data_IF_156752022979
#
_entry.id   IF_156752022979
#
_cell.length_a   1.000
_cell.length_b   1.000
_cell.length_c   1.000
_cell.angle_alpha   90.00
_cell.angle_beta   90.00
_cell.angle_gamma   90.00
#
_symmetry.space_group_name_H-M   'P 1'
#
loop_
_entity.id
_entity.type
_entity.pdbx_description
1 polymer ?
#
# COMPACT_ATOMS: atom_id res chain seq x y z
N UNK A 1 26.03 -51.18 28.27
CA UNK A 1 24.64 -51.02 26.85
C UNK A 1 24.33 -49.31 26.47
N UNK A 2 25.01 -49.87 24.84
CA UNK A 2 25.46 -48.66 24.00
C UNK A 2 26.35 -47.36 24.66
N UNK A 3 27.29 -47.12 24.16
CA UNK A 3 28.26 -47.27 22.86
C UNK A 3 27.30 -46.37 22.01
N UNK A 4 28.38 -45.82 21.02
CA UNK A 4 28.21 -45.11 19.44
C UNK A 4 27.78 -43.68 19.34
N UNK A 5 28.72 -42.26 19.76
CA UNK A 5 29.70 -42.17 18.34
C UNK A 5 29.48 -41.69 16.79
N UNK A 6 29.62 -40.74 16.42
CA UNK A 6 29.71 -39.91 15.41
C UNK A 6 29.62 -41.19 14.18
N UNK A 7 29.23 -40.34 12.76
CA UNK A 7 29.65 -40.74 11.65
C UNK A 7 29.26 -39.58 10.84
N UNK A 8 30.23 -39.17 9.63
CA UNK A 8 29.96 -38.05 8.60
C UNK A 8 30.17 -38.54 7.37
N UNK A 9 29.79 -38.57 6.77
CA UNK A 9 29.91 -38.94 5.36
C UNK A 9 28.76 -38.48 3.76
N UNK A 10 29.06 -37.25 3.51
CA UNK A 10 29.29 -37.02 2.26
C UNK A 10 29.22 -38.07 0.84
N UNK A 11 28.10 -37.71 1.02
CA UNK A 11 27.10 -37.36 -0.55
C UNK A 11 27.79 -36.80 -1.44
N UNK A 12 28.82 -37.07 -2.58
CA UNK A 12 29.14 -36.63 -3.64
C UNK A 12 28.32 -37.17 -4.98
N UNK A 13 27.17 -36.03 -5.45
CA UNK A 13 26.05 -36.39 -6.16
C UNK A 13 26.90 -35.99 -7.40
N UNK A 14 27.16 -36.67 -8.52
CA UNK A 14 27.05 -36.78 -10.37
C UNK A 14 27.15 -35.68 -10.85
N UNK A 15 28.00 -34.83 -11.45
CA UNK A 15 28.29 -34.21 -12.76
C UNK A 15 28.28 -35.04 -13.82
N UNK A 16 26.84 -34.93 -14.71
CA UNK A 16 26.84 -35.70 -15.68
C UNK A 16 26.65 -34.71 -16.75
N UNK A 17 28.04 -34.94 -17.57
CA UNK A 17 28.21 -33.77 -18.67
C UNK A 17 27.57 -34.00 -19.82
N UNK A 18 27.19 -33.46 -20.59
CA UNK A 18 26.62 -34.14 -22.05
C UNK A 18 27.28 -33.79 -23.19
N UNK A 19 27.75 -34.19 -24.16
CA UNK A 19 28.65 -34.71 -25.01
C UNK A 19 28.28 -33.25 -25.88
N UNK A 20 29.63 -33.21 -26.79
CA UNK A 20 28.79 -31.91 -28.04
C UNK A 20 28.39 -32.41 -29.39
N UNK A 21 27.29 -31.87 -29.65
CA UNK A 21 26.75 -31.89 -30.94
C UNK A 21 27.44 -31.55 -31.83
N UNK A 22 27.45 -32.25 -33.19
CA UNK A 22 28.25 -32.05 -34.17
C UNK A 22 27.86 -31.45 -35.58
N UNK A 23 28.56 -30.73 -35.78
CA UNK A 23 28.78 -29.78 -36.38
C UNK A 23 28.83 -29.96 -37.88
N UNK A 24 27.79 -29.83 -39.14
CA UNK A 24 27.74 -30.65 -40.23
C UNK A 24 28.14 -29.60 -41.40
N UNK A 25 29.03 -30.33 -42.13
CA UNK A 25 30.29 -29.52 -43.32
C UNK A 25 29.43 -28.95 -44.52
N UNK A 26 30.53 -27.84 -45.46
CA UNK A 26 28.85 -27.51 -46.24
C UNK A 26 28.92 -27.70 -47.50
N UNK A 27 27.79 -28.07 -48.38
CA UNK A 27 27.34 -28.25 -49.71
C UNK A 27 27.78 -27.30 -50.79
N UNK A 28 28.59 -28.17 -51.77
CA UNK A 28 29.17 -27.51 -52.92
C UNK A 28 27.83 -26.50 -53.71
N UNK A 29 28.76 -25.41 -53.96
CA UNK A 29 27.92 -24.95 -55.50
C UNK A 29 27.62 -25.59 -57.09
N UNK A 30 26.41 -25.78 -57.06
CA UNK A 30 26.15 -25.64 -58.49
C UNK A 30 25.67 -24.65 -59.81
N UNK A 31 26.10 -24.58 -60.75
CA UNK A 31 25.61 -23.73 -61.49
C UNK A 31 24.90 -23.63 -62.52
N UNK A 32 24.34 -22.66 -62.62
CA UNK A 32 23.91 -21.93 -63.91
C UNK A 32 22.42 -22.58 -65.09
N UNK A 33 21.34 -22.19 -64.72
CA UNK A 33 20.14 -22.39 -64.97
C UNK A 33 19.30 -21.18 -65.91
N UNK A 34 19.73 -20.50 -67.08
CA UNK A 34 19.49 -19.60 -67.96
C UNK A 34 18.25 -19.23 -68.17
N UNK A 35 17.55 -18.03 -66.72
CA UNK A 35 16.34 -17.36 -67.42
C UNK A 35 16.02 -16.01 -68.13
N UNK A 36 14.61 -16.02 -69.49
CA UNK A 36 14.92 -15.15 -70.17
C UNK A 36 14.85 -13.95 -69.17
N UNK A 37 14.87 -12.78 -70.10
CA UNK A 37 14.87 -11.56 -70.03
C UNK A 37 13.04 -11.02 -68.91
N UNK A 38 13.01 -10.82 -68.12
CA UNK A 38 11.52 -10.39 -67.40
C UNK A 38 11.15 -8.57 -68.13
N UNK A 39 10.00 -8.45 -67.90
CA UNK A 39 10.13 -6.78 -68.57
C UNK A 39 10.76 -6.06 -67.80
N UNK A 40 11.21 -4.82 -68.14
CA UNK A 40 11.95 -3.89 -67.78
C UNK A 40 11.38 -3.31 -66.38
N UNK A 41 12.07 -2.89 -65.73
CA UNK A 41 11.51 -1.61 -64.77
C UNK A 41 10.46 -0.41 -64.87
N UNK A 42 10.98 0.16 -65.95
CA UNK A 42 9.69 0.77 -66.51
C UNK A 42 8.59 0.33 -66.95
N UNK A 43 8.18 -0.16 -67.67
CA UNK A 43 7.23 -1.58 -67.73
C UNK A 43 6.58 -1.72 -66.59
N UNK A 44 7.22 -2.43 -65.19
CA UNK A 44 6.22 -2.67 -64.24
C UNK A 44 6.18 -1.46 -62.81
N UNK A 45 6.50 -0.33 -63.52
CA UNK A 45 6.10 0.83 -62.89
C UNK A 45 5.18 1.43 -63.39
N UNK A 46 4.99 1.50 -64.50
CA UNK A 46 3.58 1.89 -65.42
C UNK A 46 2.73 0.87 -65.14
N UNK A 47 2.28 -0.10 -65.19
CA UNK A 47 1.68 -0.94 -64.68
C UNK A 47 1.12 -1.15 -63.12
N UNK A 48 2.11 -0.42 -62.48
CA UNK A 48 1.43 -0.39 -61.04
C UNK A 48 1.07 0.63 -60.12
N UNK A 49 1.61 1.86 -61.09
CA UNK A 49 1.36 3.45 -60.66
C UNK A 49 0.02 3.93 -61.47
N UNK A 50 -0.70 3.02 -62.99
CA UNK A 50 -1.77 3.30 -63.35
C UNK A 50 -3.19 3.26 -62.22
N UNK A 51 -3.32 2.80 -61.40
CA UNK A 51 -4.84 2.73 -60.70
C UNK A 51 -4.52 3.29 -59.63
N UNK A 52 -3.59 4.35 -59.28
CA UNK A 52 -3.28 5.44 -57.93
C UNK A 52 -3.54 6.49 -58.74
N UNK A 53 -3.64 6.99 -59.74
CA UNK A 53 -4.15 8.13 -60.37
C UNK A 53 -5.95 8.48 -60.29
N UNK A 54 -6.42 7.35 -61.01
CA UNK A 54 -8.01 7.46 -60.94
C UNK A 54 -8.18 7.46 -59.75
N UNK A 55 -7.47 6.66 -58.76
CA UNK A 55 -8.29 6.60 -57.03
C UNK A 55 -8.01 8.03 -56.55
N UNK A 56 -7.24 8.86 -56.59
CA UNK A 56 -7.33 10.57 -56.30
C UNK A 56 -8.14 11.06 -56.79
N UNK A 57 -8.11 11.04 -58.30
CA UNK A 57 -9.37 12.02 -59.10
C UNK A 57 -10.93 11.30 -58.71
N UNK A 58 -10.81 10.15 -58.90
CA UNK A 58 -12.30 9.58 -57.88
C UNK A 58 -12.65 10.02 -56.65
N UNK A 59 -11.52 10.05 -55.66
CA UNK A 59 -11.70 10.47 -54.62
C UNK A 59 -11.73 12.10 -54.53
N UNK A 60 -10.86 13.13 -54.80
CA UNK A 60 -11.63 14.05 -54.95
C UNK A 60 -13.04 14.70 -55.61
N UNK A 61 -13.38 13.64 -57.07
CA UNK A 61 -14.92 14.14 -56.65
C UNK A 61 -15.93 13.55 -56.43
N UNK A 62 -15.71 12.47 -55.69
CA UNK A 62 -16.75 12.24 -54.17
C UNK A 62 -16.97 13.38 -53.40
N UNK A 63 -15.38 14.09 -52.87
CA UNK A 63 -15.44 15.31 -52.20
C UNK A 63 -16.39 15.86 -52.56
N UNK A 64 -16.25 16.35 -53.99
CA UNK A 64 -16.88 17.64 -54.10
C UNK A 64 -18.14 17.19 -54.87
N UNK A 65 -19.04 16.39 -54.83
CA UNK A 65 -20.37 15.91 -54.67
C UNK A 65 -20.72 15.62 -53.55
N UNK A 66 -20.08 15.52 -52.45
CA UNK A 66 -20.71 15.84 -50.90
C UNK A 66 -20.94 17.25 -50.50
N UNK A 67 -20.07 18.08 -51.15
CA UNK A 67 -20.10 19.15 -50.82
C UNK A 67 -21.19 20.00 -51.51
N UNK A 68 -22.52 19.40 -52.10
CA UNK A 68 -23.51 20.00 -52.59
C UNK A 68 -24.88 19.58 -52.22
N UNK A 69 -24.71 18.52 -50.94
CA UNK A 69 -25.51 17.88 -50.32
C UNK A 69 -25.72 18.15 -48.94
N UNK A 70 -25.03 18.90 -48.16
CA UNK A 70 -25.35 19.49 -46.84
C UNK A 70 -25.34 18.82 -46.05
N UNK A 71 -24.49 17.20 -45.82
CA UNK A 71 -23.84 16.59 -45.32
C UNK A 71 -22.46 16.70 -44.64
N UNK A 72 -21.91 17.77 -45.52
CA UNK A 72 -20.68 18.40 -45.18
C UNK A 72 -20.14 18.86 -43.87
N UNK A 73 -21.18 19.74 -43.01
CA UNK A 73 -21.78 19.60 -42.09
C UNK A 73 -21.15 18.72 -40.65
N UNK A 74 -21.70 17.56 -40.67
CA UNK A 74 -21.87 16.65 -40.11
C UNK A 74 -20.43 16.44 -39.98
N UNK A 75 -19.52 15.88 -41.16
CA UNK A 75 -18.11 15.38 -41.09
C UNK A 75 -17.69 16.83 -40.12
N UNK A 76 -17.57 17.80 -40.28
CA UNK A 76 -16.86 18.68 -39.87
C UNK A 76 -17.57 18.75 -38.36
N UNK A 77 -18.64 18.60 -37.88
CA UNK A 77 -18.94 18.71 -36.57
C UNK A 77 -18.08 17.73 -35.36
N UNK A 78 -18.21 16.40 -36.05
CA UNK A 78 -17.54 15.03 -35.57
C UNK A 78 -16.36 15.42 -36.02
N UNK A 79 -15.26 15.87 -36.90
CA UNK A 79 -14.18 16.05 -36.28
C UNK A 79 -13.83 17.37 -35.50
N UNK A 80 -15.03 17.98 -35.23
CA UNK A 80 -14.08 19.06 -34.52
C UNK A 80 -14.62 18.81 -33.00
N UNK A 81 -15.80 17.88 -32.71
CA UNK A 81 -15.81 17.27 -31.33
C UNK A 81 -14.26 16.07 -31.09
N UNK A 82 -14.08 15.49 -31.87
CA UNK A 82 -13.30 14.49 -31.64
C UNK A 82 -11.54 15.18 -31.64
N UNK A 83 -11.02 16.22 -31.87
CA UNK A 83 -9.98 17.31 -32.01
C UNK A 83 -10.40 18.10 -30.63
N UNK A 84 -12.27 18.54 -29.95
CA UNK A 84 -12.30 19.43 -28.72
C UNK A 84 -12.25 18.28 -27.37
N UNK A 85 -12.33 16.91 -27.95
CA UNK A 85 -12.08 16.04 -27.05
C UNK A 85 -10.57 15.42 -26.97
N UNK A 86 -9.92 16.04 -27.57
CA UNK A 86 -8.27 16.05 -27.30
C UNK A 86 -7.90 17.00 -26.70
N UNK A 87 -8.32 18.21 -26.43
CA UNK A 87 -8.17 19.14 -26.18
C UNK A 87 -7.91 19.95 -25.22
N UNK A 88 -7.29 20.48 -24.44
CA UNK A 88 -7.63 20.67 -23.03
C UNK A 88 -8.63 21.45 -23.35
N UNK A 89 -9.71 21.10 -21.84
CA UNK A 89 -9.39 20.44 -20.99
C UNK A 89 -9.79 19.52 -20.55
N UNK A 90 -10.69 19.00 -21.85
CA UNK A 90 -10.77 17.62 -21.90
C UNK A 90 -10.15 16.27 -21.58
N UNK A 91 -8.82 16.35 -22.63
CA UNK A 91 -7.81 15.82 -22.77
C UNK A 91 -8.08 14.00 -22.42
N UNK A 92 -9.11 13.62 -23.91
CA UNK A 92 -9.71 12.11 -23.23
C UNK A 92 -8.40 11.43 -23.78
N UNK A 93 -7.41 11.72 -24.31
CA UNK A 93 -6.59 10.04 -24.36
C UNK A 93 -5.61 10.35 -23.52
N UNK A 94 -5.52 11.17 -22.32
CA UNK A 94 -4.59 11.07 -20.92
C UNK A 94 -6.11 10.23 -19.96
N UNK A 95 -7.01 10.87 -19.85
CA UNK A 95 -8.36 10.36 -18.90
C UNK A 95 -8.04 8.72 -19.23
N UNK A 96 -8.22 8.30 -20.50
CA UNK A 96 -8.11 6.43 -21.11
C UNK A 96 -7.18 6.24 -20.97
N UNK A 97 -5.99 6.52 -20.53
CA UNK A 97 -4.76 5.92 -19.98
C UNK A 97 -3.89 5.65 -21.50
N UNK A 98 -4.22 6.39 -23.01
CA UNK A 98 -3.78 5.77 -24.14
C UNK A 98 -2.35 6.51 -24.06
N UNK A 99 -2.05 7.33 -23.09
CA UNK A 99 -0.73 8.35 -23.41
C UNK A 99 -0.15 8.51 -22.27
N UNK A 100 1.24 8.38 -21.89
CA UNK A 100 1.96 9.00 -20.96
C UNK A 100 2.43 8.04 -20.24
N UNK A 101 3.14 6.60 -20.75
CA UNK A 101 3.35 5.55 -19.94
C UNK A 101 4.33 4.98 -20.51
N UNK A 102 5.85 4.65 -19.97
CA UNK A 102 6.72 4.18 -20.58
C UNK A 102 6.68 2.68 -20.41
N UNK A 103 7.39 2.27 -20.94
CA UNK A 103 7.54 0.86 -21.04
C UNK A 103 8.76 0.35 -20.46
N UNK A 104 8.29 -0.40 -19.73
CA UNK A 104 10.12 -1.00 -18.98
C UNK A 104 10.06 -2.13 -19.28
N UNK A 105 11.52 -2.62 -19.50
CA UNK A 105 11.70 -3.96 -19.96
C UNK A 105 13.79 -4.27 -19.37
N UNK A 106 14.19 -4.80 -19.89
CA UNK A 106 15.72 -5.23 -19.80
C UNK A 106 16.52 -4.36 -20.02
N UNK A 107 16.19 -3.71 -21.57
CA UNK A 107 16.81 -2.40 -22.36
C UNK A 107 16.55 -1.00 -21.56
N UNK A 108 15.39 -1.24 -20.94
CA UNK A 108 15.11 0.08 -20.32
C UNK A 108 14.09 0.21 -18.72
N UNK A 109 15.02 -0.44 -17.69
CA UNK A 109 14.66 -0.97 -16.73
C UNK A 109 14.00 -0.14 -15.76
N UNK A 110 14.20 1.08 -15.95
CA UNK A 110 13.86 1.90 -14.89
C UNK A 110 12.63 3.41 -15.89
N UNK A 111 12.23 4.18 -14.84
CA UNK A 111 11.35 4.94 -15.37
C UNK A 111 11.50 6.41 -13.93
N UNK A 112 11.67 7.17 -14.38
CA UNK A 112 11.96 9.04 -12.89
C UNK A 112 10.89 9.52 -13.45
N UNK A 113 10.26 10.39 -12.09
CA UNK A 113 9.31 11.49 -12.44
C UNK A 113 10.38 13.04 -11.86
N UNK A 114 10.38 14.15 -12.22
CA UNK A 114 11.44 15.05 -11.87
C UNK A 114 11.34 15.91 -10.66
N UNK A 115 10.36 14.94 -9.82
CA UNK A 115 10.11 15.46 -8.45
C UNK A 115 10.97 14.72 -7.68
N UNK A 116 11.36 13.34 -8.21
CA UNK A 116 12.65 12.42 -7.39
C UNK A 116 11.80 10.97 -6.95
N UNK A 117 10.97 10.53 -7.17
CA UNK A 117 10.84 9.19 -7.78
C UNK A 117 11.44 8.05 -8.99
N UNK A 118 12.25 7.86 -8.90
CA UNK A 118 12.39 6.70 -9.32
C UNK A 118 11.57 4.83 -9.35
N UNK A 119 11.17 4.30 -10.69
CA UNK A 119 10.19 2.90 -10.12
C UNK A 119 11.83 2.51 -11.21
N UNK A 120 12.30 1.06 -10.79
CA UNK A 120 13.05 -0.36 -11.54
C UNK A 120 12.58 -1.43 -11.61
N UNK A 121 12.58 -2.10 -12.62
CA UNK A 121 11.97 -3.60 -12.34
C UNK A 121 13.29 -4.22 -11.61
N UNK A 122 12.15 -5.15 -10.97
CA UNK A 122 13.16 -6.43 -10.07
C UNK A 122 13.29 -7.64 -11.74
N UNK A 123 14.28 -8.42 -11.17
CA UNK A 123 14.94 -9.78 -11.97
C UNK A 123 13.60 -10.30 -11.91
N UNK A 124 12.89 -11.01 -12.65
CA UNK A 124 11.66 -11.66 -12.78
C UNK A 124 10.91 -11.09 -13.21
N UNK A 125 10.30 -9.45 -13.05
CA UNK A 125 9.09 -8.97 -13.58
C UNK A 125 9.17 -9.01 -15.14
N UNK A 126 7.95 -9.33 -15.78
CA UNK A 126 7.58 -9.08 -17.29
C UNK A 126 7.97 -8.34 -17.73
N UNK A 127 8.46 -8.51 -19.01
CA UNK A 127 9.64 -7.37 -19.89
C UNK A 127 8.31 -6.82 -20.60
N UNK A 128 7.45 -6.31 -20.22
CA UNK A 128 6.65 -5.12 -20.70
C UNK A 128 5.76 -4.57 -19.79
N UNK A 129 6.45 -4.03 -18.44
CA UNK A 129 5.49 -3.64 -18.09
C UNK A 129 5.66 -2.00 -18.23
N UNK A 130 4.24 -1.37 -17.69
CA UNK A 130 3.96 -0.09 -18.85
C UNK A 130 3.59 0.84 -17.38
N UNK A 131 4.45 2.08 -16.95
CA UNK A 131 4.23 2.54 -16.12
C UNK A 131 4.08 4.03 -16.33
N UNK A 132 2.77 4.65 -16.05
CA UNK A 132 2.83 6.55 -15.94
C UNK A 132 3.47 7.02 -14.31
N UNK A 133 4.18 7.57 -14.03
CA UNK A 133 4.54 8.58 -13.01
C UNK A 133 3.79 9.80 -13.08
N UNK A 134 2.85 10.43 -11.91
CA UNK A 134 2.48 11.79 -11.99
C UNK A 134 3.11 11.97 -10.04
N UNK A 135 2.42 13.33 -9.65
CA UNK A 135 2.53 13.71 -8.44
C UNK A 135 1.47 14.43 -7.98
N UNK A 136 1.53 14.96 -6.91
CA UNK A 136 0.77 15.94 -6.28
C UNK A 136 1.76 16.85 -5.53
N UNK A 137 2.04 18.05 -5.37
CA UNK A 137 2.23 18.82 -4.56
C UNK A 137 2.51 18.45 -2.77
N UNK A 138 3.48 18.26 -1.93
CA UNK A 138 3.55 18.22 -0.32
C UNK A 138 2.25 19.27 -0.29
N UNK A 139 2.47 20.31 -0.48
CA UNK A 139 1.72 21.61 -0.07
C UNK A 139 -0.11 21.59 0.06
N UNK A 140 -0.30 20.88 -1.24
CA UNK A 140 -1.19 20.93 -2.17
C UNK A 140 -2.15 19.40 -1.42
N UNK A 141 -1.18 18.35 -1.47
CA UNK A 141 -1.90 17.20 -0.35
C UNK A 141 -1.98 17.50 0.86
N UNK A 142 -1.26 18.06 1.85
CA UNK A 142 -1.26 18.60 3.54
C UNK A 142 -2.64 19.42 3.51
N UNK A 143 -2.70 20.45 2.88
CA UNK A 143 -3.78 21.17 2.43
C UNK A 143 -5.47 20.63 2.27
N UNK A 144 -5.00 19.44 1.88
CA UNK A 144 -6.54 18.55 1.07
C UNK A 144 -7.10 19.37 0.24
N UNK A 145 -6.16 19.92 -0.64
CA UNK A 145 -6.62 20.87 -1.85
C UNK A 145 -6.17 19.36 -3.14
N UNK A 146 -5.97 18.72 -3.39
CA UNK A 146 -5.69 17.57 -3.93
C UNK A 146 -6.97 17.03 -4.72
N UNK A 147 -8.29 17.49 -4.48
CA UNK A 147 -9.18 16.45 -5.26
C UNK A 147 -10.02 15.47 -4.03
N UNK A 148 -11.35 15.31 -4.20
CA UNK A 148 -11.53 14.00 -3.19
C UNK A 148 -11.19 12.90 -2.91
N UNK A 149 -10.73 12.33 -3.72
CA UNK A 149 -9.68 10.88 -3.98
C UNK A 149 -9.01 10.87 -2.90
N UNK A 150 -8.01 12.24 -2.76
CA UNK A 150 -7.10 12.40 -1.96
C UNK A 150 -7.39 13.27 -0.45
N UNK A 151 -8.30 13.76 -0.55
CA UNK A 151 -8.73 13.99 0.64
C UNK A 151 -8.66 13.03 2.05
N UNK A 152 -9.44 11.55 1.47
CA UNK A 152 -9.62 10.53 2.17
C UNK A 152 -7.94 10.17 2.65
N UNK A 153 -7.51 10.21 1.86
CA UNK A 153 -6.18 9.92 1.85
C UNK A 153 -5.47 10.55 3.35
N UNK A 154 -5.62 11.92 3.08
CA UNK A 154 -4.97 13.00 4.22
C UNK A 154 -5.72 13.16 5.71
N UNK A 155 -7.07 13.04 6.06
CA UNK A 155 -7.96 12.70 6.86
C UNK A 155 -7.26 11.31 7.86
N UNK A 156 -7.24 10.48 6.72
CA UNK A 156 -6.82 9.09 7.54
C UNK A 156 -5.51 8.95 7.99
N UNK A 157 -4.42 9.97 7.80
CA UNK A 157 -3.14 10.05 7.75
C UNK A 157 -3.01 9.54 9.40
N UNK A 158 -2.03 9.00 9.90
CA UNK A 158 -1.83 8.41 10.90
C UNK A 158 -1.48 9.55 11.77
N UNK A 159 -1.54 10.18 13.11
CA UNK A 159 -1.38 11.46 13.89
C UNK A 159 0.26 11.53 14.02
N UNK A 160 1.38 10.24 13.70
CA UNK A 160 2.35 10.23 14.16
C UNK A 160 3.02 9.80 12.54
N UNK A 161 2.76 10.08 11.26
CA UNK A 161 2.96 10.35 10.44
C UNK A 161 3.13 11.59 9.82
N UNK A 162 4.28 12.03 8.99
CA UNK A 162 4.31 13.53 8.99
C UNK A 162 4.92 13.42 7.01
N UNK A 163 4.09 13.95 6.14
CA UNK A 163 4.33 13.61 4.89
C UNK A 163 5.23 15.00 4.22
N UNK A 164 6.53 14.27 3.50
CA UNK A 164 7.86 15.16 3.61
C UNK A 164 7.73 15.33 1.91
N UNK A 165 7.64 14.27 1.14
CA UNK A 165 7.37 14.38 -0.48
C UNK A 165 6.24 14.68 -0.71
N UNK A 166 6.09 15.24 -2.49
CA UNK A 166 4.81 14.66 -3.19
C UNK A 166 4.42 13.49 -2.92
N UNK A 167 2.92 13.40 -2.94
CA UNK A 167 2.29 12.46 -3.02
C UNK A 167 2.54 11.45 -4.85
N UNK A 168 3.08 10.81 -4.72
CA UNK A 168 3.57 10.10 -6.36
C UNK A 168 2.44 9.29 -6.34
N UNK A 169 2.09 9.09 -8.01
CA UNK A 169 0.81 8.17 -8.04
C UNK A 169 1.68 7.22 -9.88
N UNK A 170 1.19 6.61 -9.19
CA UNK A 170 2.12 5.07 -10.53
C UNK A 170 1.12 4.70 -10.40
N UNK A 171 0.91 4.93 -11.74
CA UNK A 171 -0.39 4.15 -12.89
C UNK A 171 0.60 3.35 -13.42
N UNK A 172 0.01 2.03 -13.39
CA UNK A 172 0.40 0.63 -14.16
C UNK A 172 -0.78 0.14 -15.45
N UNK A 173 -0.04 -0.38 -16.52
CA UNK A 173 -0.71 -1.03 -17.81
C UNK A 173 -1.73 -2.15 -17.72
N UNK A 174 -2.47 -2.30 -18.19
CA UNK A 174 -2.98 -3.90 -17.60
C UNK A 174 -2.83 -5.49 -18.09
N UNK A 175 -1.47 -5.66 -17.75
CA UNK A 175 -0.68 -7.03 -18.01
C UNK A 175 0.25 -6.46 -16.91
N UNK A 176 0.77 -6.07 -15.62
CA UNK A 176 2.11 -5.31 -15.18
C UNK A 176 1.74 -6.44 -13.53
N UNK A 177 2.72 -6.86 -13.58
CA UNK A 177 2.71 -7.58 -12.10
C UNK A 177 4.01 -8.09 -12.00
N UNK A 178 4.85 -7.75 -10.75
CA UNK A 178 6.06 -8.05 -10.53
C UNK A 178 7.14 -7.51 -9.53
N UNK A 179 8.01 -7.91 -9.36
CA UNK A 179 9.05 -7.20 -8.14
C UNK A 179 9.74 -6.29 -8.74
N UNK A 180 9.90 -5.17 -7.67
CA UNK A 180 10.49 -3.24 -8.09
C UNK A 180 11.28 -2.91 -6.84
N UNK A 181 12.22 -2.13 -7.16
CA UNK A 181 12.52 -1.07 -6.45
C UNK A 181 11.96 -0.16 -6.58
N UNK A 182 11.55 1.07 -5.36
CA UNK A 182 11.13 2.13 -5.52
C UNK A 182 12.47 2.88 -4.99
N UNK A 183 13.18 3.97 -5.80
CA UNK A 183 13.82 4.70 -5.13
C UNK A 183 13.45 5.99 -5.11
N UNK A 184 13.34 7.22 -3.98
CA UNK A 184 12.67 8.10 -3.60
C UNK A 184 14.11 9.45 -3.39
N UNK A 185 14.31 10.09 -4.07
CA UNK A 185 14.98 11.30 -3.92
C UNK A 185 14.58 11.95 -2.30
N UNK A 186 15.61 11.89 -1.26
CA UNK A 186 15.61 12.39 -0.29
C UNK A 186 15.36 14.00 0.01
N UNK A 187 14.12 14.47 0.63
CA UNK A 187 13.45 15.94 0.12
C UNK A 187 14.37 16.69 1.02
N UNK A 188 14.80 17.82 0.71
CA UNK A 188 16.12 18.92 1.60
C UNK A 188 15.56 19.06 2.95
N UNK A 189 14.23 19.36 3.49
CA UNK A 189 13.67 19.74 4.62
C UNK A 189 13.31 18.42 5.15
N UNK A 190 13.58 17.18 5.58
CA UNK A 190 13.49 15.75 6.01
C UNK A 190 14.50 15.13 6.88
N UNK A 191 15.43 16.06 7.66
CA UNK A 191 16.07 15.46 8.54
C UNK A 191 15.45 15.19 9.75
N UNK A 192 15.45 14.10 10.87
CA UNK A 192 16.35 13.91 10.75
C UNK A 192 15.99 12.44 9.75
N UNK A 193 16.54 11.85 8.41
CA UNK A 193 16.87 11.28 7.82
C UNK A 193 16.48 9.66 8.35
N UNK A 194 16.79 9.32 9.24
CA UNK A 194 16.85 7.75 9.94
C UNK A 194 15.30 7.53 10.57
N UNK A 195 14.54 8.83 10.12
CA UNK A 195 12.38 8.27 10.78
C UNK A 195 12.04 8.65 9.74
N UNK A 196 12.65 8.54 8.31
CA UNK A 196 12.02 8.41 7.12
C UNK A 196 11.60 7.32 6.61
N UNK A 197 10.36 7.13 5.99
CA UNK A 197 10.09 5.73 5.54
C UNK A 197 9.14 5.91 4.16
N UNK A 198 8.86 5.09 3.49
CA UNK A 198 7.57 5.48 2.17
C UNK A 198 6.81 3.87 2.69
N UNK A 199 5.65 5.23 2.21
CA UNK A 199 4.28 4.94 2.78
C UNK A 199 3.64 4.62 1.00
N UNK A 200 2.19 3.88 0.95
CA UNK A 200 1.47 3.65 0.01
C UNK A 200 -0.25 3.89 0.93
N UNK A 201 -0.85 4.58 0.20
CA UNK A 201 -2.40 4.61 0.38
C UNK A 201 -2.72 3.40 -0.65
N UNK A 202 -3.54 3.01 0.29
CA UNK A 202 -4.65 1.70 -0.52
C UNK A 202 -5.66 1.61 -0.52
N UNK A 203 -6.32 3.09 -0.35
CA UNK A 203 -7.55 3.51 -0.80
C UNK A 203 -8.42 3.83 0.42
N UNK A 204 -7.83 2.92 1.51
CA UNK A 204 -8.49 2.73 2.73
C UNK A 204 -7.94 2.74 3.76
N UNK A 205 -6.30 2.51 3.97
CA UNK A 205 -5.35 2.67 5.27
C UNK A 205 -3.79 3.28 4.19
N UNK A 206 -2.98 3.39 5.49
CA UNK A 206 -1.53 4.06 5.08
C UNK A 206 -1.05 2.28 5.16
N UNK A 207 0.05 2.38 4.23
CA UNK A 207 0.87 0.59 4.66
C UNK A 207 2.66 1.17 4.48
N UNK A 208 3.17 0.71 5.04
CA UNK A 208 4.19 0.73 5.32
C UNK A 208 4.66 -0.30 3.77
N UNK A 209 6.10 0.24 3.08
CA UNK A 209 6.79 0.00 1.95
C UNK A 209 7.97 -0.63 2.60
N UNK A 210 9.06 0.01 2.94
CA UNK A 210 10.34 0.18 3.39
C UNK A 210 10.74 1.32 4.06
N UNK A 211 12.29 1.42 4.28
CA UNK A 211 13.20 3.21 4.40
C UNK A 211 14.40 2.53 4.34
N UNK A 212 14.89 1.92 3.58
CA UNK A 212 16.66 1.65 3.22
C UNK A 212 16.84 2.89 3.17
N UNK A 213 17.84 3.22 3.87
CA UNK A 213 18.34 4.85 3.44
C UNK A 213 19.84 4.25 2.49
N UNK A 214 20.16 5.10 1.27
CA UNK A 214 21.07 4.76 0.84
C UNK A 214 22.18 6.63 1.18
N UNK A 215 23.01 7.24 1.83
CA UNK A 215 23.11 7.44 2.47
C UNK A 215 24.48 8.04 0.91
N UNK A 216 25.03 7.56 0.48
CA UNK A 216 26.01 8.15 -0.97
C UNK A 216 24.94 8.51 -2.03
N UNK A 217 23.86 8.52 -2.22
CA UNK A 217 23.28 8.80 -3.32
C UNK A 217 21.94 9.48 -2.80
N UNK A 218 21.60 10.03 -1.84
CA UNK A 218 21.19 10.76 -0.98
C UNK A 218 19.63 10.02 -1.26
N UNK A 219 19.30 8.36 -1.08
CA UNK A 219 17.86 8.03 -1.63
C UNK A 219 17.21 7.12 -0.61
N UNK A 220 15.60 7.46 -0.44
CA UNK A 220 15.31 6.27 0.45
C UNK A 220 14.51 4.81 -0.94
N UNK A 221 15.11 4.16 0.20
CA UNK A 221 15.02 2.68 -0.99
C UNK A 221 13.79 1.93 -0.61
N UNK A 222 12.73 1.47 -0.96
CA UNK A 222 12.01 0.16 -1.12
C UNK A 222 11.84 -0.85 -1.88
N UNK A 223 12.41 -2.11 -1.79
CA UNK A 223 11.71 -3.56 -2.72
C UNK A 223 10.39 -4.00 -2.50
N UNK A 224 9.56 -3.91 -2.97
CA UNK A 224 7.98 -4.05 -3.31
C UNK A 224 8.14 -5.18 -4.42
N UNK A 225 7.21 -6.70 -3.82
CA UNK A 225 6.47 -7.51 -4.87
C UNK A 225 5.53 -7.07 -5.65
N UNK A 226 5.08 -6.09 -5.70
CA UNK A 226 3.62 -5.50 -6.51
C UNK A 226 3.98 -3.96 -6.31
N UNK A 227 4.10 -3.31 -7.74
CA UNK A 227 3.79 -1.82 -7.48
C UNK A 227 2.72 -1.09 -7.07
N UNK A 228 2.76 -0.68 -6.20
CA UNK A 228 1.59 0.35 -5.33
C UNK A 228 1.51 1.30 -6.13
N UNK A 229 -0.32 1.33 -6.04
CA UNK A 229 -0.59 2.45 -6.75
C UNK A 229 -0.18 4.27 -6.17
N UNK A 230 0.64 4.23 -5.32
CA UNK A 230 1.20 5.48 -4.58
C UNK A 230 2.41 5.42 -4.04
N UNK A 231 3.14 6.57 -3.88
CA UNK A 231 4.26 6.78 -3.06
C UNK A 231 4.43 7.88 -1.99
N UNK A 232 4.74 8.23 -1.06
CA UNK A 232 4.97 9.20 -0.09
C UNK A 232 6.21 9.02 0.87
N UNK A 233 7.09 10.16 1.08
CA UNK A 233 7.89 10.05 2.27
C UNK A 233 6.99 10.48 3.22
N UNK A 234 7.27 9.64 4.17
CA UNK A 234 6.75 10.04 5.31
C UNK A 234 8.04 9.89 6.83
N UNK A 235 8.27 11.14 7.79
CA UNK A 235 8.49 11.22 8.95
C UNK A 235 7.27 10.63 9.76
N UNK A 236 8.40 9.59 10.43
CA UNK A 236 7.60 9.08 11.73
C UNK A 236 8.09 10.08 12.84
N UNK A 237 7.37 10.58 13.49
CA UNK A 237 7.33 11.28 14.90
C UNK A 237 7.88 9.93 16.08
N UNK A 238 8.77 10.65 16.69
CA UNK A 238 8.89 9.64 18.49
C UNK A 238 7.38 9.53 18.88
N UNK A 239 7.18 8.69 18.92
CA UNK A 239 6.03 7.78 20.18
C UNK A 239 6.68 8.02 21.61
N UNK A 240 6.07 8.47 22.40
CA UNK A 240 6.35 8.80 23.69
C UNK A 240 6.28 7.30 24.69
N UNK A 241 7.14 6.84 24.98
CA UNK A 241 6.77 5.20 25.54
C UNK A 241 6.16 5.36 26.46
N UNK A 242 5.05 4.35 26.61
CA UNK A 242 4.11 4.67 27.56
C UNK A 242 4.77 3.70 28.52
N UNK A 243 4.86 4.59 29.86
CA UNK A 243 5.65 3.31 31.22
C UNK A 243 4.74 3.44 32.29
N UNK A 244 4.07 2.14 33.14
CA UNK A 244 3.37 2.03 33.57
C UNK A 244 3.37 1.37 34.82
N UNK A 245 2.86 1.96 36.20
CA UNK A 245 2.97 0.80 37.54
C UNK A 245 1.41 1.18 37.56
N UNK A 246 1.57 -0.96 38.72
CA UNK A 246 0.12 -0.53 39.17
C UNK A 246 0.23 -0.12 40.62
N UNK A 247 -1.01 0.44 40.90
CA UNK A 247 -0.48 0.86 42.43
C UNK A 247 -2.00 1.42 42.49
N UNK A 248 -2.15 1.76 44.27
CA UNK A 248 -3.76 2.07 44.71
C UNK A 248 -3.23 3.49 45.12
N UNK A 249 -2.10 4.25 45.09
CA UNK A 249 -1.81 5.65 44.93
C UNK A 249 -0.79 6.13 44.16
N UNK A 250 -1.09 8.01 43.82
CA UNK A 250 0.53 7.68 43.20
C UNK A 250 1.40 7.52 43.39
N UNK A 251 2.26 7.15 42.72
CA UNK A 251 3.79 6.92 42.84
C UNK A 251 4.36 7.82 43.00
N UNK A 252 5.30 7.54 44.42
CA UNK A 252 6.48 9.22 44.86
C UNK A 252 7.60 9.13 44.34
N UNK A 253 8.49 10.07 44.97
CA UNK A 253 10.01 10.06 44.13
C UNK A 253 10.48 9.75 42.94
N UNK A 254 11.66 9.64 42.72
CA UNK A 254 12.53 9.13 41.32
C UNK A 254 11.49 8.52 40.72
N UNK A 255 10.96 7.39 40.95
CA UNK A 255 9.84 6.55 40.02
C UNK A 255 8.78 7.40 38.95
N UNK A 256 8.64 7.96 40.36
CA UNK A 256 7.00 9.19 39.44
C UNK A 256 7.66 10.11 38.13
N UNK A 257 8.51 10.36 38.22
CA UNK A 257 9.44 11.09 36.92
C UNK A 257 9.60 10.49 35.71
N UNK A 258 9.50 9.33 35.66
CA UNK A 258 9.82 8.29 34.64
C UNK A 258 8.39 7.52 34.27
N UNK A 259 6.96 7.75 34.99
CA UNK A 259 5.71 7.06 34.80
C UNK A 259 5.01 8.00 33.84
N UNK A 260 4.55 7.64 32.80
CA UNK A 260 3.65 8.57 32.16
C UNK A 260 2.29 8.06 32.50
N UNK A 261 1.72 6.85 33.06
CA UNK A 261 0.38 6.29 33.78
C UNK A 261 0.57 5.46 34.56
N UNK A 262 -0.66 5.55 35.43
CA UNK A 262 -1.18 4.39 36.45
C UNK A 262 -1.90 3.56 36.19
N UNK A 263 -1.95 2.64 36.64
CA UNK A 263 -3.08 1.68 36.41
C UNK A 263 -3.32 1.49 37.90
N UNK A 264 -4.92 1.78 38.29
CA UNK A 264 -5.67 1.68 39.41
C UNK A 264 -6.38 0.76 39.87
N UNK A 265 -6.22 -0.48 40.55
CA UNK A 265 -6.99 -1.08 41.03
C UNK A 265 -8.11 -1.18 41.91
N UNK A 266 -9.09 -1.65 42.07
CA UNK A 266 -9.70 -1.41 43.17
C UNK A 266 -11.23 -2.11 42.58
N UNK A 267 -11.54 -2.32 41.48
CA UNK A 267 -12.79 -3.34 41.03
C UNK A 267 -12.21 -4.44 39.94
N UNK A 268 -13.28 -5.12 40.73
CA UNK A 268 -13.60 -6.86 39.95
C UNK A 268 -14.79 -7.15 39.99
N UNK A 269 -14.82 -8.12 39.07
CA UNK A 269 -15.61 -8.74 38.11
C UNK A 269 -16.98 -9.48 38.92
N UNK A 270 -17.92 -9.00 39.26
CA UNK A 270 -19.23 -9.80 39.82
C UNK A 270 -20.42 -10.60 39.00
N UNK A 271 -20.92 -11.04 40.02
CA UNK A 271 -22.36 -11.46 39.15
C UNK A 271 -23.12 -10.92 37.97
N UNK A 272 -23.33 -11.47 37.14
CA UNK A 272 -24.81 -10.48 36.33
C UNK A 272 -23.90 -9.36 35.54
N UNK A 273 -22.96 -9.16 35.42
CA UNK A 273 -21.81 -8.30 34.73
C UNK A 273 -21.14 -7.05 35.65
N UNK A 274 -22.01 -7.25 37.07
CA UNK A 274 -21.50 -6.26 37.75
C UNK A 274 -20.07 -5.91 37.93
N UNK A 275 -19.70 -4.83 38.87
CA UNK A 275 -18.19 -4.29 39.22
C UNK A 275 -18.46 -4.49 40.64
N UNK A 276 -17.63 -5.15 41.63
CA UNK A 276 -17.53 -5.48 42.85
C UNK A 276 -16.39 -4.66 42.98
N UNK A 277 -16.78 -3.67 44.57
CA UNK A 277 -15.43 -2.59 44.94
C UNK A 277 -15.89 -1.48 44.65
N UNK A 278 -14.55 -0.39 44.91
CA UNK A 278 -14.94 0.88 45.24
C UNK A 278 -13.62 1.51 43.88
N UNK A 279 -14.08 2.52 42.95
CA UNK A 279 -12.65 2.73 42.00
C UNK A 279 -12.05 4.12 42.90
N UNK A 280 -11.06 3.94 43.07
CA UNK A 280 -9.84 4.93 43.29
C UNK A 280 -9.78 6.19 42.65
N UNK A 281 -9.56 7.28 43.82
CA UNK A 281 -9.71 8.18 42.60
C UNK A 281 -8.55 8.64 41.56
N UNK A 282 -8.87 9.11 40.50
CA UNK A 282 -7.66 9.56 39.73
C UNK A 282 -6.86 10.14 40.52
N UNK A 283 -5.10 10.32 40.21
CA UNK A 283 -4.10 10.51 40.27
C UNK A 283 -3.49 11.38 38.91
N UNK A 284 -3.51 12.89 39.49
CA UNK A 284 -2.85 13.89 39.10
C UNK A 284 -1.31 14.00 38.38
N UNK A 285 -1.01 14.69 37.12
CA UNK A 285 0.21 14.96 36.63
C UNK A 285 0.64 13.55 36.02
N UNK A 286 -0.15 12.35 35.88
CA UNK A 286 -0.02 11.26 34.75
C UNK A 286 -1.10 10.73 34.21
N UNK A 287 -1.38 10.11 33.40
CA UNK A 287 -2.39 9.47 32.89
C UNK A 287 -2.86 8.60 33.41
N UNK A 288 -4.47 8.11 34.49
CA UNK A 288 -4.81 7.28 35.30
C UNK A 288 -5.27 6.45 34.39
N UNK A 289 -5.35 5.12 34.77
CA UNK A 289 -6.12 3.97 33.94
C UNK A 289 -6.71 3.24 34.90
N UNK A 290 -8.45 2.64 35.30
CA UNK A 290 -8.72 1.93 35.57
C UNK A 290 -8.93 0.76 35.56
N UNK A 291 -7.93 -0.21 36.51
CA UNK A 291 -7.63 -1.37 36.28
C UNK A 291 -8.90 -2.47 36.87
N UNK A 292 -9.52 -3.23 35.82
CA UNK A 292 -10.47 -4.06 36.16
C UNK A 292 -9.83 -5.38 35.90
N UNK A 293 -10.74 -6.60 37.22
CA UNK A 293 -9.51 -7.89 37.20
C UNK A 293 -11.15 -8.63 37.36
N UNK A 294 -10.68 -9.96 36.84
CA UNK A 294 -11.13 -10.93 37.30
C UNK A 294 -11.17 -12.00 38.50
N UNK A 295 -9.97 -11.35 38.92
CA UNK A 295 -8.90 -12.36 40.27
C UNK A 295 -8.67 -11.20 41.39
N UNK A 296 -8.57 -11.56 42.59
CA UNK A 296 -8.10 -10.69 43.79
C UNK A 296 -6.72 -11.81 44.27
N UNK A 297 -5.73 -11.33 44.55
CA UNK A 297 -5.00 -12.11 45.16
C UNK A 297 -4.91 -13.17 46.26
N UNK A 298 -5.72 -12.96 46.74
CA UNK A 298 -6.83 -13.80 48.08
C UNK A 298 -7.42 -15.04 47.50
N UNK A 299 -8.32 -14.59 46.52
CA UNK A 299 -9.54 -14.91 45.98
C UNK A 299 -9.10 -16.40 45.01
N UNK A 300 -9.67 -17.87 44.81
CA UNK A 300 -9.33 -18.33 43.75
C UNK A 300 -10.41 -17.54 42.74
N UNK A 301 -9.51 -18.00 41.28
CA UNK A 301 -9.81 -17.46 40.34
C UNK A 301 -11.74 -17.72 39.70
N UNK A 302 -12.08 -17.27 39.21
CA UNK A 302 -13.38 -17.66 39.10
C UNK A 302 -13.78 -17.70 37.43
N UNK A 303 -12.95 -18.14 36.77
CA UNK A 303 -13.84 -18.47 35.25
C UNK A 303 -14.90 -18.57 34.70
N UNK A 304 -15.48 -18.79 35.87
CA UNK A 304 -17.58 -19.02 35.54
C UNK A 304 -18.50 -17.85 35.26
N UNK A 305 -17.62 -16.41 36.01
CA UNK A 305 -18.32 -15.23 35.88
C UNK A 305 -17.53 -14.18 34.66
N UNK A 306 -15.95 -14.79 34.18
CA UNK A 306 -16.15 -14.52 32.86
C UNK A 306 -16.96 -15.31 32.05
N UNK A 307 -17.05 -16.55 31.82
CA UNK A 307 -17.96 -17.32 30.98
C UNK A 307 -19.58 -16.95 30.76
N UNK A 308 -20.05 -16.13 31.67
CA UNK A 308 -21.31 -15.76 31.85
C UNK A 308 -21.09 -14.30 31.14
N UNK A 309 -19.91 -13.48 31.34
CA UNK A 309 -20.32 -12.31 30.44
C UNK A 309 -19.93 -12.35 28.65
N UNK A 310 -19.42 -13.57 28.71
CA UNK A 310 -18.24 -13.84 26.84
C UNK A 310 -19.77 -14.50 26.02
N UNK A 311 -20.92 -15.47 26.96
CA UNK A 311 -21.88 -16.43 26.77
C UNK A 311 -22.81 -15.65 26.43
N UNK A 312 -23.30 -14.85 27.33
CA UNK A 312 -24.52 -13.98 27.52
C UNK A 312 -24.80 -12.75 26.99
N UNK A 313 -25.37 -12.18 26.06
CA UNK A 313 -25.25 -11.05 25.55
C UNK A 313 -26.02 -9.64 26.88
N UNK A 314 -26.83 -9.65 27.42
CA UNK A 314 -27.38 -9.20 28.10
C UNK A 314 -26.50 -9.08 29.51
N UNK A 315 -25.68 -9.63 30.19
CA UNK A 315 -24.53 -10.33 31.02
C UNK A 315 -23.53 -9.09 30.31
N UNK A 316 -23.27 -9.67 28.97
CA UNK A 316 -22.35 -8.59 28.07
C UNK A 316 -22.59 -6.91 28.29
N UNK A 317 -23.61 -6.81 27.69
CA UNK A 317 -24.00 -5.19 27.83
C UNK A 317 -23.92 -4.67 29.23
N UNK A 318 -24.40 -5.48 30.18
CA UNK A 318 -24.27 -4.96 31.11
C UNK A 318 -23.39 -4.53 32.16
N UNK A 319 -21.85 -5.46 31.54
CA UNK A 319 -20.98 -5.50 32.15
C UNK A 319 -20.22 -4.02 31.63
N UNK A 320 -20.10 -4.39 30.01
CA UNK A 320 -20.00 -3.03 29.33
C UNK A 320 -20.27 -1.33 29.81
N UNK A 321 -21.39 -1.31 29.92
CA UNK A 321 -22.53 -0.07 30.50
C UNK A 321 -21.85 0.03 32.15
N UNK A 322 -21.17 -0.81 32.93
CA UNK A 322 -20.94 -0.25 34.51
C UNK A 322 -18.96 -0.22 34.42
N UNK A 323 -18.53 -0.89 33.32
CA UNK A 323 -17.07 -0.37 32.85
C UNK A 323 -16.88 0.89 32.64
N UNK A 324 -17.84 1.54 31.50
CA UNK A 324 -17.99 3.09 31.19
C UNK A 324 -18.07 3.65 31.98
N UNK A 325 -19.26 3.51 32.69
CA UNK A 325 -19.82 4.22 33.98
C UNK A 325 -18.29 4.39 34.94
N UNK A 326 -18.01 3.51 35.55
CA UNK A 326 -16.85 3.67 36.55
C UNK A 326 -15.44 4.10 35.47
N UNK A 327 -15.29 3.95 34.42
CA UNK A 327 -14.37 5.13 34.06
C UNK A 327 -14.76 6.47 33.96
N UNK A 328 -15.21 6.63 34.03
CA UNK A 328 -15.63 8.26 33.94
C UNK A 328 -15.00 9.30 34.97
N UNK A 329 -13.90 9.50 33.97
CA UNK A 329 -12.81 10.77 34.75
C UNK A 329 -11.38 10.22 34.81
N UNK A 330 -11.28 8.98 34.07
CA UNK A 330 -9.89 8.33 33.86
C UNK A 330 -9.94 8.69 32.51
N UNK A 331 -8.07 8.49 32.28
CA UNK A 331 -7.62 8.42 30.95
C UNK A 331 -8.31 7.00 30.23
N UNK A 332 -8.59 5.91 30.47
CA UNK A 332 -8.67 4.89 29.56
C UNK A 332 -9.11 3.83 31.19
N UNK A 333 -8.88 2.40 30.30
CA UNK A 333 -9.92 1.52 31.03
C UNK A 333 -8.56 0.41 30.89
N UNK A 334 -8.12 -0.73 31.61
CA UNK A 334 -7.25 -1.91 31.93
C UNK A 334 -7.97 -3.33 32.04
N UNK A 335 -8.08 -3.79 31.15
CA UNK A 335 -8.81 -5.41 31.58
C UNK A 335 -7.49 -6.40 32.01
N UNK A 336 -7.07 -6.83 33.40
CA UNK A 336 -6.74 -8.07 33.87
C UNK A 336 -7.40 -9.50 34.08
N UNK A 337 -7.91 -9.94 33.02
CA UNK A 337 -9.17 -10.90 32.82
C UNK A 337 -8.14 -11.85 32.75
N UNK A 338 -8.58 -13.36 33.51
CA UNK A 338 -7.25 -14.36 33.65
C UNK A 338 -8.45 -15.83 33.37
N UNK A 339 -7.77 -16.54 33.04
CA UNK A 339 -8.50 -17.84 32.57
C UNK A 339 -9.32 -18.25 31.59
N UNK A 340 -9.36 -17.16 30.53
CA UNK A 340 -10.11 -17.35 29.01
C UNK A 340 -9.92 -18.22 28.35
N UNK A 341 -10.67 -19.29 28.25
CA UNK A 341 -10.61 -20.34 27.78
C UNK A 341 -10.15 -20.37 26.30
N UNK A 342 -9.56 -21.53 25.55
CA UNK A 342 -8.96 -21.40 24.06
C UNK A 342 -10.51 -20.98 23.47
N UNK A 343 -11.47 -21.89 23.83
CA UNK A 343 -12.69 -22.12 23.00
C UNK A 343 -13.40 -20.53 23.13
N UNK A 344 -12.99 -19.62 24.01
CA UNK A 344 -13.77 -18.36 24.35
C UNK A 344 -13.12 -17.30 23.73
N UNK A 345 -12.02 -17.76 22.83
CA UNK A 345 -11.02 -16.49 22.25
C UNK A 345 -11.80 -15.73 21.37
N UNK A 346 -13.00 -16.22 20.67
CA UNK A 346 -14.03 -15.37 19.39
C UNK A 346 -14.92 -14.59 20.63
N UNK A 347 -15.42 -15.09 21.26
CA UNK A 347 -16.44 -14.33 22.12
C UNK A 347 -15.84 -13.06 23.01
N UNK A 348 -14.16 -13.62 23.75
CA UNK A 348 -13.36 -12.67 24.14
C UNK A 348 -12.85 -11.57 23.83
N UNK A 349 -12.57 -11.61 22.32
CA UNK A 349 -12.15 -10.62 21.24
C UNK A 349 -13.55 -9.66 21.01
N UNK A 350 -14.14 -10.38 21.03
CA UNK A 350 -15.42 -9.22 20.45
C UNK A 350 -16.00 -8.82 21.35
N UNK A 351 -16.08 -8.97 22.71
CA UNK A 351 -16.21 -8.47 24.22
C UNK A 351 -15.19 -7.43 24.03
N UNK A 352 -13.93 -7.72 24.06
CA UNK A 352 -13.04 -6.01 23.93
C UNK A 352 -13.24 -4.98 22.82
N UNK A 353 -13.90 -5.47 21.40
CA UNK A 353 -14.19 -4.73 20.58
C UNK A 353 -15.23 -3.67 21.10
N UNK A 354 -16.37 -4.37 21.57
CA UNK A 354 -17.56 -3.45 21.93
C UNK A 354 -17.33 -2.87 23.07
N UNK A 355 -16.04 -3.20 23.89
CA UNK A 355 -15.85 -2.18 24.99
C UNK A 355 -15.37 -0.90 24.82
N UNK A 356 -14.69 -1.33 23.83
CA UNK A 356 -13.19 -0.23 23.02
C UNK A 356 -14.48 0.86 22.18
N UNK A 357 -15.11 0.47 21.53
CA UNK A 357 -16.09 1.27 20.86
C UNK A 357 -16.96 2.27 21.76
N UNK A 358 -17.28 1.29 22.76
CA UNK A 358 -18.35 1.95 24.08
C UNK A 358 -17.30 3.11 24.91
N UNK A 359 -16.24 2.75 24.96
CA UNK A 359 -15.01 3.57 26.14
C UNK A 359 -14.96 4.75 25.09
N UNK A 360 -14.95 4.78 23.44
CA UNK A 360 -14.28 5.54 22.52
C UNK A 360 -15.45 6.53 22.40
N UNK A 361 -16.83 6.21 22.12
CA UNK A 361 -17.75 6.99 22.34
C UNK A 361 -18.13 8.00 23.58
N UNK A 362 -17.20 7.89 24.61
CA UNK A 362 -17.67 8.57 25.62
C UNK A 362 -16.03 9.67 25.98
N UNK A 363 -14.67 9.33 24.67
CA UNK A 363 -13.87 9.56 24.93
C UNK A 363 -12.76 9.55 25.93
N UNK A 364 -13.22 8.16 26.45
CA UNK A 364 -12.30 6.88 27.39
C UNK A 364 -11.19 6.06 25.76
N UNK A 365 -10.21 6.05 26.81
CA UNK A 365 -9.16 5.74 25.85
C UNK A 365 -9.12 3.64 25.79
#
# INVERSE_FOLDING_TARGET
>A
MEEHKAETDRVEENLEIPEPVEEPEPAEETAGETVPPGPTFRQRLATTLAPLGERLEGGLARLRDGLASGNWIYGVITALVVVALILPPISLPQRLGLVGYTRLNADNPSVSHPDGLTVIIGPGAEGNLRVALDSVPQVEFAERAAGPDLQAAAETLPPVLQAKSPYYKIRVGSRADGPATLEVVIPNDAEPWETLDLYTWTGTAWEWLGGSLDLERELLMAQVAHLPSSVVVMQTTPVVPAVGTVATTGPEGQAAEVLTQVLLPGLVLGTDGTLLGEAPAPVGGMESLLLLRNWQDDQPLSPALLADVLDDPDIQQAHIENIVAAAAGYAGATLDYRGVAPEQREPFSAFVVALAEALHNQNIR
#
